data_IF_735852417071
#
_entry.id   IF_735852417071
#
_cell.length_a   1.000
_cell.length_b   1.000
_cell.length_c   1.000
_cell.angle_alpha   90.00
_cell.angle_beta   90.00
_cell.angle_gamma   90.00
#
_symmetry.space_group_name_H-M   'P 1'
#
loop_
_entity.id
_entity.type
_entity.pdbx_description
1 polymer ?
#
# COMPACT_ATOMS: atom_id res chain seq x y z
N UNK A 1 10.17 -20.61 6.74
CA UNK A 1 8.99 -21.52 7.09
C UNK A 1 8.33 -22.45 5.33
N UNK A 2 7.70 -23.24 5.45
CA UNK A 2 7.65 -24.11 4.27
C UNK A 2 6.19 -23.58 4.03
N UNK A 3 5.65 -23.40 2.11
CA UNK A 3 4.65 -22.85 2.12
C UNK A 3 3.01 -23.09 2.32
N UNK A 4 3.30 -24.31 3.04
CA UNK A 4 1.99 -25.27 3.96
C UNK A 4 2.11 -24.33 5.06
N UNK A 5 2.92 -24.50 6.37
CA UNK A 5 3.05 -23.95 7.27
C UNK A 5 2.95 -22.32 6.80
N UNK A 6 3.11 -21.41 5.87
CA UNK A 6 2.81 -20.08 5.93
C UNK A 6 1.74 -20.32 5.78
N UNK A 7 1.01 -20.89 4.99
CA UNK A 7 -0.74 -20.59 4.67
C UNK A 7 -1.37 -21.21 5.59
N UNK A 8 -0.90 -21.74 6.49
CA UNK A 8 -1.66 -22.07 8.08
C UNK A 8 -1.41 -20.75 8.77
N UNK A 9 -0.52 -20.03 8.97
CA UNK A 9 0.32 -18.98 9.54
C UNK A 9 -0.79 -18.00 8.62
N UNK A 10 -0.87 -17.56 8.25
CA UNK A 10 -1.40 -16.28 7.55
C UNK A 10 -2.82 -16.17 7.10
N UNK A 11 -3.47 -17.36 7.18
CA UNK A 11 -5.01 -17.53 7.39
C UNK A 11 -5.74 -18.19 8.49
N UNK A 12 -4.80 -18.72 9.65
CA UNK A 12 -5.37 -18.70 10.88
C UNK A 12 -6.18 -17.97 11.50
N UNK A 13 -7.01 -18.00 12.32
CA UNK A 13 -7.79 -18.07 13.11
C UNK A 13 -7.34 -17.06 14.58
N UNK A 14 -6.08 -18.13 14.52
CA UNK A 14 -5.47 -17.80 15.79
C UNK A 14 -4.11 -16.82 15.38
N UNK A 15 -3.87 -16.12 14.64
CA UNK A 15 -2.89 -15.46 14.37
C UNK A 15 -3.19 -13.81 14.56
N UNK A 16 -1.99 -13.49 15.74
CA UNK A 16 -2.46 -11.83 16.00
C UNK A 16 -1.13 -11.36 15.38
N UNK A 17 -1.63 -9.67 16.11
CA UNK A 17 -0.08 -9.10 15.04
C UNK A 17 1.12 -9.26 15.56
N UNK A 18 1.04 -9.72 16.87
CA UNK A 18 2.69 -10.13 17.74
C UNK A 18 3.44 -10.69 16.53
N UNK A 19 2.63 -11.77 16.49
CA UNK A 19 3.41 -12.55 15.53
C UNK A 19 3.68 -12.12 14.07
N UNK A 20 2.99 -11.87 13.64
CA UNK A 20 2.72 -11.54 12.42
C UNK A 20 4.46 -10.21 12.51
N UNK A 21 4.48 -8.86 13.65
CA UNK A 21 5.55 -7.91 13.87
C UNK A 21 7.16 -9.10 13.75
N UNK A 22 6.67 -9.85 14.49
CA UNK A 22 7.97 -10.87 14.74
C UNK A 22 8.25 -11.68 13.80
N UNK A 23 7.11 -11.67 12.49
CA UNK A 23 8.28 -12.46 11.34
C UNK A 23 9.26 -11.75 10.06
N UNK A 24 9.66 -12.64 10.16
CA UNK A 24 11.00 -12.02 9.15
C UNK A 24 10.99 -12.58 7.73
N UNK A 25 10.75 -11.42 6.62
CA UNK A 25 10.49 -11.75 5.27
C UNK A 25 11.87 -12.97 4.75
N UNK A 26 11.82 -14.12 4.35
CA UNK A 26 12.75 -15.16 3.36
C UNK A 26 12.55 -14.78 1.61
N UNK A 27 11.73 -13.92 1.34
CA UNK A 27 12.17 -13.62 0.12
C UNK A 27 12.66 -12.65 -0.35
N UNK A 28 13.44 -12.32 -1.57
CA UNK A 28 14.35 -11.57 -2.07
C UNK A 28 13.34 -10.15 -2.52
N UNK A 29 13.70 -8.77 -2.11
CA UNK A 29 12.95 -8.04 -2.22
C UNK A 29 12.94 -7.66 -3.96
N UNK A 30 12.22 -7.98 -4.89
CA UNK A 30 12.50 -7.68 -6.26
C UNK A 30 11.74 -6.65 -6.75
N UNK A 31 10.25 -6.43 -6.12
CA UNK A 31 9.60 -5.19 -6.75
C UNK A 31 9.92 -4.28 -5.85
N UNK A 32 10.26 -2.96 -6.45
CA UNK A 32 9.86 -1.52 -5.75
C UNK A 32 8.23 -0.85 -5.42
N UNK A 33 7.72 -0.80 -4.65
CA UNK A 33 6.60 0.16 -4.38
C UNK A 33 6.55 1.51 -3.97
N UNK A 34 6.10 2.27 -4.57
CA UNK A 34 6.15 3.67 -3.48
C UNK A 34 4.75 3.72 -2.99
N UNK A 35 4.31 4.66 -2.10
CA UNK A 35 3.38 4.54 -1.19
C UNK A 35 3.51 6.25 -1.23
N UNK A 36 2.36 6.64 -1.62
CA UNK A 36 1.91 7.94 -1.26
C UNK A 36 0.78 7.88 -0.22
N UNK A 37 1.08 8.77 0.59
CA UNK A 37 -0.30 8.88 1.87
C UNK A 37 -0.50 10.11 2.37
N UNK A 38 -1.31 10.09 2.73
CA UNK A 38 -1.82 10.75 4.00
C UNK A 38 -2.40 10.26 5.67
N UNK A 39 -2.01 9.22 5.64
CA UNK A 39 -2.53 8.43 6.51
C UNK A 39 -1.04 7.35 6.79
N UNK A 40 -1.04 6.78 8.19
CA UNK A 40 -0.44 5.90 8.66
C UNK A 40 -0.25 4.47 7.65
N UNK A 41 1.34 4.43 7.19
CA UNK A 41 0.58 2.71 6.22
C UNK A 41 2.05 1.94 6.83
N UNK A 42 2.71 1.93 8.10
CA UNK A 42 3.57 1.62 8.87
C UNK A 42 3.14 0.07 9.20
N UNK A 43 1.76 0.46 9.60
CA UNK A 43 1.27 -0.86 10.35
C UNK A 43 1.26 -2.31 9.69
N UNK A 44 0.42 -1.59 8.35
CA UNK A 44 0.56 -2.61 7.16
C UNK A 44 1.88 -3.25 6.73
N UNK A 45 2.77 -2.27 6.10
CA UNK A 45 4.29 -2.13 6.39
C UNK A 45 5.07 -3.60 6.70
N UNK A 46 4.68 -3.24 8.23
CA UNK A 46 5.05 -4.05 9.14
C UNK A 46 4.56 -5.37 9.79
N UNK A 47 3.48 -5.69 9.18
CA UNK A 47 2.87 -6.94 8.86
C UNK A 47 2.16 -7.85 7.73
N UNK A 48 2.63 -7.31 6.54
CA UNK A 48 2.06 -7.66 5.36
C UNK A 48 2.95 -9.17 4.64
N UNK A 49 4.59 -9.11 5.45
CA UNK A 49 5.90 -9.67 5.14
C UNK A 49 5.51 -11.16 4.87
N UNK A 50 4.64 -11.01 5.92
CA UNK A 50 4.15 -13.08 5.87
C UNK A 50 3.62 -13.11 4.52
N UNK A 51 2.37 -12.19 4.36
CA UNK A 51 1.61 -12.79 3.25
C UNK A 51 2.31 -12.34 1.93
N UNK A 52 3.11 -11.64 1.80
CA UNK A 52 4.04 -11.39 0.65
C UNK A 52 4.89 -12.42 0.69
N UNK A 53 5.46 -13.35 1.57
CA UNK A 53 6.19 -14.25 1.60
C UNK A 53 5.57 -15.57 0.75
N UNK A 54 4.28 -15.79 1.38
CA UNK A 54 3.27 -16.63 1.00
C UNK A 54 2.54 -16.62 -0.56
N UNK A 55 2.39 -15.85 -0.96
CA UNK A 55 2.61 -15.32 -2.19
C UNK A 55 3.67 -15.40 -2.89
N UNK A 56 4.78 -15.73 -2.54
CA UNK A 56 6.07 -15.88 -3.31
C UNK A 56 6.64 -14.45 -4.02
N UNK A 57 5.94 -12.96 -3.29
CA UNK A 57 6.41 -11.29 -3.55
C UNK A 57 7.53 -11.12 -2.66
N UNK A 58 8.46 -10.66 -3.40
CA UNK A 58 9.36 -9.74 -2.49
C UNK A 58 9.56 -8.47 -2.75
N UNK A 59 9.25 -7.31 -1.69
CA UNK A 59 8.76 -6.07 -1.89
C UNK A 59 9.90 -4.92 -0.95
N UNK A 60 10.51 -4.14 -1.45
CA UNK A 60 11.00 -2.77 -0.61
C UNK A 60 9.50 -1.28 -0.74
N UNK A 61 9.56 -1.34 0.15
CA UNK A 61 8.64 0.05 0.06
C UNK A 61 9.31 1.14 -0.12
N UNK A 62 8.98 2.65 -0.41
CA UNK A 62 9.33 3.59 -0.33
C UNK A 62 7.79 4.71 0.10
N UNK A 63 8.04 5.51 0.79
CA UNK A 63 6.91 5.93 1.52
C UNK A 63 7.17 7.75 0.90
N UNK A 64 6.46 8.08 0.25
CA UNK A 64 6.08 9.90 0.46
C UNK A 64 6.15 10.43 1.76
N UNK A 65 6.46 11.58 1.81
CA UNK A 65 6.27 12.25 3.21
C UNK A 65 4.48 12.11 3.11
N UNK A 66 3.75 12.74 4.12
CA UNK A 66 2.53 12.57 4.72
C UNK A 66 1.33 14.77 3.91
N UNK A 67 0.96 14.07 2.46
CA UNK A 67 0.50 14.76 1.50
C UNK A 67 -1.17 14.99 1.41
N UNK A 68 -1.80 15.78 1.93
CA UNK A 68 -3.00 15.57 1.69
C UNK A 68 -3.72 16.26 0.69
N UNK A 69 -2.55 16.69 -0.34
CA UNK A 69 -2.96 17.52 -1.85
C UNK A 69 -2.56 16.45 -2.39
N UNK A 70 -2.05 15.21 -2.42
CA UNK A 70 -1.48 14.66 -3.65
C UNK A 70 -1.14 15.10 -4.50
N UNK A 71 -0.13 15.89 -4.85
CA UNK A 71 0.55 16.48 -5.37
C UNK A 71 1.44 15.92 -6.74
N UNK A 72 1.79 14.64 -5.65
CA UNK A 72 3.00 13.47 -6.78
C UNK A 72 4.40 14.51 -7.17
N UNK A 73 4.63 14.93 -6.46
CA UNK A 73 6.37 15.67 -6.89
C UNK A 73 7.28 14.85 -6.80
N UNK A 74 7.27 13.73 -6.18
CA UNK A 74 7.96 13.02 -6.46
C UNK A 74 8.23 11.66 -6.53
N UNK A 75 7.51 11.41 -7.47
CA UNK A 75 6.79 10.22 -8.05
C UNK A 75 8.45 9.20 -8.77
N UNK A 76 8.33 8.15 -8.35
CA UNK A 76 9.58 7.41 -8.47
C UNK A 76 9.23 6.69 -10.07
N UNK A 77 9.38 7.10 -11.16
CA UNK A 77 9.28 6.58 -12.63
C UNK A 77 9.68 4.91 -12.47
N UNK A 78 10.87 4.46 -11.44
CA UNK A 78 11.28 3.15 -11.94
C UNK A 78 10.77 2.54 -10.55
N UNK A 79 9.95 2.89 -9.45
CA UNK A 79 8.82 1.73 -8.71
C UNK A 79 7.99 0.86 -9.77
N UNK A 80 8.08 -0.20 -9.47
CA UNK A 80 7.07 -1.41 -9.78
C UNK A 80 5.40 -0.80 -10.01
N UNK A 81 4.82 -0.85 -8.68
CA UNK A 81 3.79 -0.10 -8.74
C UNK A 81 3.74 0.97 -7.74
N UNK A 82 2.43 1.91 -7.90
CA UNK A 82 2.03 2.78 -7.15
C UNK A 82 0.94 2.57 -5.56
N UNK A 83 1.14 2.69 -4.88
CA UNK A 83 -0.36 2.66 -3.92
C UNK A 83 -0.22 3.94 -3.52
N UNK A 84 -1.56 4.36 -3.77
CA UNK A 84 -1.93 5.78 -2.95
C UNK A 84 -3.02 5.23 -1.59
N UNK A 85 -2.98 5.53 -0.56
CA UNK A 85 -3.09 5.46 0.43
C UNK A 85 -3.60 6.52 0.74
N UNK A 86 -4.71 6.59 1.07
CA UNK A 86 -5.73 7.72 1.19
C UNK A 86 -6.55 8.00 1.90
N UNK A 87 -6.58 8.63 3.68
CA UNK A 87 -7.72 8.65 4.21
C UNK A 87 -8.68 10.12 3.97
N UNK A 88 -10.07 9.58 3.37
CA UNK A 88 -11.06 10.38 2.73
C UNK A 88 -11.26 11.21 3.75
N UNK A 89 -11.25 11.06 5.04
CA UNK A 89 -12.62 11.89 5.65
C UNK A 89 -11.43 12.88 6.15
N UNK A 90 -10.23 13.35 5.90
CA UNK A 90 -9.14 14.56 5.68
C UNK A 90 -9.83 15.32 4.81
N UNK A 91 -10.47 15.01 3.74
CA UNK A 91 -10.93 15.91 3.20
C UNK A 91 -12.45 16.99 3.63
N UNK A 92 -12.53 17.91 3.35
CA UNK A 92 -13.60 18.99 3.28
C UNK A 92 -14.04 19.17 2.32
N UNK A 93 -14.56 17.96 1.60
CA UNK A 93 -15.14 18.69 -0.06
C UNK A 93 -16.28 17.55 -0.06
N UNK A 94 -17.58 18.43 -0.53
CA UNK A 94 -18.51 17.55 -1.23
C UNK A 94 -18.14 16.46 -2.47
N UNK A 95 -17.54 16.25 -2.89
CA UNK A 95 -16.83 15.16 -3.77
C UNK A 95 -15.59 14.80 -3.86
N UNK A 96 -15.24 13.79 -3.03
CA UNK A 96 -14.32 13.11 -2.90
C UNK A 96 -14.14 12.09 -3.71
N UNK A 97 -14.47 11.64 -4.95
CA UNK A 97 -14.43 10.74 -5.60
C UNK A 97 -13.93 11.64 -6.90
N UNK A 98 -14.65 12.84 -7.37
CA UNK A 98 -13.79 13.54 -8.41
C UNK A 98 -12.72 14.41 -7.96
N UNK A 99 -12.27 14.63 -6.62
CA UNK A 99 -11.14 14.95 -6.45
C UNK A 99 -9.95 13.89 -6.29
N UNK A 100 -10.33 12.38 -5.74
CA UNK A 100 -9.31 11.44 -6.20
C UNK A 100 -8.90 11.21 -7.45
N UNK A 101 -10.72 11.05 -8.58
CA UNK A 101 -10.19 10.97 -10.01
C UNK A 101 -8.82 11.89 -10.88
N UNK A 102 -9.35 13.22 -9.71
CA UNK A 102 -8.49 14.28 -10.70
C UNK A 102 -6.81 14.10 -10.43
N UNK A 103 -6.30 13.57 -9.06
CA UNK A 103 -5.43 13.54 -8.69
C UNK A 103 -4.59 11.94 -9.35
N UNK A 104 -5.57 10.83 -9.71
CA UNK A 104 -4.96 9.83 -10.17
C UNK A 104 -5.03 10.24 -11.68
N UNK A 105 -5.68 10.97 -12.18
CA UNK A 105 -5.54 11.02 -14.32
C UNK A 105 -4.16 12.14 -13.84
N UNK A 106 -3.74 13.07 -13.01
CA UNK A 106 -2.30 13.55 -12.84
C UNK A 106 -1.30 12.63 -12.45
N UNK A 107 -1.10 11.90 -11.90
CA UNK A 107 -0.43 10.57 -11.54
C UNK A 107 -0.10 9.60 -12.67
N UNK A 108 -1.15 9.57 -13.38
CA UNK A 108 -1.41 8.93 -14.79
C UNK A 108 -0.74 9.31 -16.40
N UNK A 109 -0.65 10.78 -16.15
CA UNK A 109 -0.02 11.52 -17.03
C UNK A 109 1.85 10.77 -16.73
N UNK A 110 1.78 11.20 -15.51
CA UNK A 110 3.50 11.01 -15.56
C UNK A 110 3.62 9.72 -14.98
N UNK A 111 3.34 8.43 -14.38
CA UNK A 111 3.54 6.83 -14.63
C UNK A 111 2.64 5.90 -15.28
N UNK A 112 3.20 5.39 -15.62
CA UNK A 112 2.82 4.59 -16.90
C UNK A 112 2.08 3.22 -16.42
N UNK A 113 2.84 2.61 -15.04
CA UNK A 113 2.84 1.03 -14.27
C UNK A 113 1.78 1.01 -13.72
N UNK A 114 1.39 -0.08 -12.81
CA UNK A 114 0.23 -0.41 -11.56
C UNK A 114 -0.08 0.74 -10.58
N UNK A 115 -1.35 1.24 -10.47
CA UNK A 115 -1.59 1.91 -9.72
C UNK A 115 -2.62 1.13 -8.65
N UNK A 116 -2.26 1.40 -7.62
CA UNK A 116 -3.70 0.91 -6.65
C UNK A 116 -3.89 2.33 -5.64
N UNK A 117 -5.36 2.19 -6.18
CA UNK A 117 -5.93 3.20 -4.80
C UNK A 117 -6.54 2.62 -3.54
N UNK A 118 -6.23 3.28 -2.96
CA UNK A 118 -6.79 2.42 -1.31
C UNK A 118 -6.96 3.78 -0.13
N UNK A 119 -8.62 3.55 -0.56
CA UNK A 119 -9.16 4.93 0.46
C UNK A 119 -10.19 4.06 1.33
N UNK A 120 -10.17 5.03 2.47
CA UNK A 120 -10.82 5.38 3.90
C UNK A 120 -11.35 6.54 4.14
N UNK A 121 -12.69 5.52 5.08
CA UNK A 121 -13.19 6.69 5.13
C UNK A 121 -14.24 7.04 4.74
N UNK A 122 -14.30 6.76 3.12
CA UNK A 122 -15.28 6.94 2.32
C UNK A 122 -16.44 5.97 1.94
N UNK A 123 -17.80 5.99 1.25
CA UNK A 123 -18.35 4.96 1.15
C UNK A 123 -18.13 4.69 -0.68
N UNK A 124 -17.37 3.89 -0.95
CA UNK A 124 -17.52 3.46 -2.45
C UNK A 124 -19.05 2.74 -3.18
N UNK A 125 -19.78 3.19 -3.59
CA UNK A 125 -20.75 3.00 -4.41
C UNK A 125 -20.55 2.23 -5.91
#
# INVERSE_FOLDING_TARGET
>A
MDRIELQNFVFSSKTNRRQLLEYTSETEKKYKIQVFRNHSFELVEHTISAYLDYAGIGVSFEYSGYDDSFSFSEVDINADAIIVWVDAKRYNTDNVEAFLKSRLEHLRAIYSKAILLVPYGCDYK
#
